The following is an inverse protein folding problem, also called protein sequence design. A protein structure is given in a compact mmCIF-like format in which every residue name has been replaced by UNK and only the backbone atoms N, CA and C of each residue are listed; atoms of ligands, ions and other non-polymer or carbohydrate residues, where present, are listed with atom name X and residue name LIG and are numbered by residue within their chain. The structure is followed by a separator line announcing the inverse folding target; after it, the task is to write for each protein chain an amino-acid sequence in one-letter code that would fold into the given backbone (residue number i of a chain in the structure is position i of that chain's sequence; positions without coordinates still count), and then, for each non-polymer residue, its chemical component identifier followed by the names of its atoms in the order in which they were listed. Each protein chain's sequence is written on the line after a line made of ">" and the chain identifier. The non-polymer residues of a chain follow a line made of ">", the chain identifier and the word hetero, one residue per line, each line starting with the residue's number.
data_IF_226793134915
#
_entry.id   IF_226793134915
#
_cell.length_a   1.000
_cell.length_b   1.000
_cell.length_c   1.000
_cell.angle_alpha   90.00
_cell.angle_beta   90.00
_cell.angle_gamma   90.00
#
_symmetry.space_group_name_H-M   'P 1'
#
loop_
_entity.id
_entity.type
_entity.pdbx_description
1 polymer ?
#
# COMPACT_ATOMS: atom_id res chain seq x y z
N UNK A 1 7.40 3.74 -5.76
CA UNK A 1 6.86 2.40 -6.54
C UNK A 1 7.28 1.84 -7.27
N UNK A 2 8.11 0.63 -7.52
CA UNK A 2 8.79 0.03 -8.83
C UNK A 2 7.56 -0.78 -9.36
N UNK A 3 7.01 -0.54 -10.73
CA UNK A 3 7.05 -1.23 -11.63
C UNK A 3 7.41 -2.32 -12.24
N UNK A 4 7.73 -3.55 -12.13
CA UNK A 4 8.33 -4.74 -12.75
C UNK A 4 7.76 -5.50 -13.79
N UNK A 5 6.60 -5.48 -14.36
CA UNK A 5 6.08 -5.72 -15.90
C UNK A 5 4.69 -4.88 -15.54
N UNK A 6 4.22 -4.96 -16.59
CA UNK A 6 2.70 -4.99 -17.30
C UNK A 6 2.31 -5.79 -18.74
N UNK A 7 1.08 -5.97 -18.90
CA UNK A 7 0.39 -6.94 -19.99
C UNK A 7 -0.95 -6.44 -19.52
N UNK A 8 -1.32 -5.22 -20.59
CA UNK A 8 -2.52 -4.44 -20.72
C UNK A 8 -2.83 -5.08 -22.24
N UNK A 9 -4.04 -5.61 -22.25
CA UNK A 9 -4.74 -5.82 -23.61
C UNK A 9 -5.30 -4.64 -24.19
N UNK A 10 -5.57 -4.85 -25.74
CA UNK A 10 -7.03 -3.69 -25.77
C UNK A 10 -7.94 -3.07 -25.37
N UNK A 11 -8.82 -4.33 -24.30
CA UNK A 11 -9.57 -4.25 -24.06
C UNK A 11 -9.47 -3.39 -22.22
N UNK A 12 -8.24 -2.82 -22.30
CA UNK A 12 -8.03 -2.03 -20.97
C UNK A 12 -7.85 -3.36 -20.20
N UNK A 13 -7.64 -4.16 -20.43
CA UNK A 13 -7.89 -5.37 -19.31
C UNK A 13 -6.44 -6.33 -19.31
N UNK A 14 -6.04 -6.67 -18.03
CA UNK A 14 -5.06 -7.19 -17.79
C UNK A 14 -4.35 -7.47 -16.10
N UNK A 15 -2.59 -7.12 -16.22
CA UNK A 15 -2.43 -7.11 -15.11
C UNK A 15 -0.64 -6.39 -15.19
N UNK A 16 -0.75 -5.64 -13.73
CA UNK A 16 0.57 -4.72 -13.74
C UNK A 16 0.85 -5.75 -12.22
N UNK A 17 2.28 -5.90 -11.99
CA UNK A 17 3.21 -6.12 -11.55
C UNK A 17 4.04 -5.23 -10.57
N UNK A 18 4.06 -4.91 -9.44
CA UNK A 18 4.38 -3.86 -8.17
C UNK A 18 4.98 -4.29 -7.22
N UNK A 19 6.14 -3.39 -6.93
CA UNK A 19 6.73 -3.44 -5.37
C UNK A 19 6.58 -2.32 -4.82
N UNK A 20 5.97 -2.21 -3.94
CA UNK A 20 5.35 -0.55 -2.99
C UNK A 20 6.76 -0.67 -2.15
N UNK A 21 7.50 0.35 -2.24
CA UNK A 21 8.90 0.89 -1.38
C UNK A 21 8.56 1.26 -0.36
N UNK A 22 7.68 2.12 -0.17
CA UNK A 22 7.14 3.38 1.17
C UNK A 22 6.05 2.90 1.34
N UNK A 23 5.30 3.96 2.47
CA UNK A 23 4.16 3.33 2.77
C UNK A 23 2.71 4.34 2.03
N UNK A 24 3.43 5.57 1.29
CA UNK A 24 3.11 6.28 0.34
C UNK A 24 2.20 5.04 -0.47
N UNK A 25 3.04 4.17 -1.82
CA UNK A 25 2.99 3.26 -2.55
C UNK A 25 1.79 2.16 -1.80
N UNK A 26 2.25 2.09 -0.80
CA UNK A 26 0.97 1.17 -0.08
C UNK A 26 -0.45 1.62 0.02
N UNK A 27 -0.71 2.83 0.59
CA UNK A 27 -1.69 3.87 0.69
C UNK A 27 -2.54 3.94 -1.06
N UNK A 28 -1.40 4.39 -1.84
CA UNK A 28 -1.53 3.99 -3.32
C UNK A 28 -2.37 2.34 -3.88
N UNK A 29 -1.66 1.77 -3.51
CA UNK A 29 -2.12 0.06 -3.68
C UNK A 29 -3.28 -0.04 -2.94
N UNK A 30 -3.54 -0.02 -1.45
CA UNK A 30 -4.98 0.54 -1.26
C UNK A 30 -6.20 1.06 -2.16
N UNK A 31 -5.67 2.51 -2.36
CA UNK A 31 -6.80 2.97 -3.36
C UNK A 31 -6.82 2.23 -4.90
N UNK A 32 -6.23 1.59 -5.61
CA UNK A 32 -5.69 0.94 -6.79
C UNK A 32 -6.51 0.09 -6.50
N UNK A 33 -6.22 -1.24 -5.69
CA UNK A 33 -7.27 -2.57 -5.60
C UNK A 33 -8.99 -2.28 -5.53
N UNK A 34 -9.81 -2.99 -5.40
CA UNK A 34 -11.23 -2.66 -5.77
C UNK A 34 -11.55 -4.18 -5.54
N UNK A 35 -12.57 -4.28 -4.64
CA UNK A 35 -13.31 -5.30 -4.69
C UNK A 35 -13.91 -5.79 -6.31
N UNK A 36 -13.57 -7.38 -6.35
CA UNK A 36 -13.97 -8.46 -7.63
C UNK A 36 -12.12 -8.26 -8.07
N UNK A 37 -11.11 -7.45 -8.03
CA UNK A 37 -10.03 -7.57 -8.32
C UNK A 37 -9.50 -8.74 -7.74
N UNK A 38 -8.41 -9.77 -8.96
CA UNK A 38 -7.28 -10.40 -8.06
C UNK A 38 -6.29 -10.13 -8.26
N UNK A 39 -6.26 -10.49 -6.78
CA UNK A 39 -4.39 -10.36 -6.44
C UNK A 39 -3.84 -11.43 -6.18
N UNK A 40 -2.02 -11.11 -6.62
CA UNK A 40 -1.31 -12.15 -6.51
C UNK A 40 0.12 -11.69 -5.27
N UNK A 41 0.14 -12.50 -4.35
CA UNK A 41 0.89 -12.24 -3.62
C UNK A 41 1.56 -13.23 -3.00
N UNK A 42 2.84 -13.64 -2.44
CA UNK A 42 3.68 -14.76 -1.79
C UNK A 42 2.89 -14.17 -0.42
N UNK A 43 2.97 -15.52 0.08
CA UNK A 43 2.05 -15.87 1.70
C UNK A 43 2.85 -16.93 2.60
N UNK A 44 2.28 -16.62 3.66
CA UNK A 44 2.63 -18.45 4.11
C UNK A 44 1.78 -19.00 4.73
N UNK A 45 1.52 -20.39 5.12
CA UNK A 45 0.26 -21.22 4.94
C UNK A 45 0.92 -22.08 6.10
N UNK A 46 0.26 -22.17 7.11
CA UNK A 46 0.76 -23.28 7.67
C UNK A 46 0.15 -24.44 7.49
N UNK A 47 0.64 -25.95 7.37
CA UNK A 47 -0.33 -27.03 6.49
C UNK A 47 0.45 -28.19 7.45
N UNK A 48 -0.79 -28.30 7.95
CA UNK A 48 -0.85 -29.81 8.75
C UNK A 48 -0.45 -30.92 8.12
N UNK A 49 0.34 -31.77 8.35
CA UNK A 49 0.34 -33.44 7.32
C UNK A 49 0.37 -34.11 8.59
N UNK A 50 -0.91 -35.06 8.51
CA UNK A 50 -0.75 -36.35 9.01
C UNK A 50 0.16 -37.47 8.50
N UNK A 51 1.04 -38.15 9.33
CA UNK A 51 1.71 -39.01 9.10
C UNK A 51 0.64 -40.65 9.09
N UNK A 52 1.58 -41.50 8.40
CA UNK A 52 0.30 -42.68 8.69
C UNK A 52 0.34 -43.63 9.88
N UNK A 53 0.94 -43.23 11.27
CA UNK A 53 1.39 -43.18 12.40
C UNK A 53 0.47 -42.40 13.46
N UNK A 54 -0.32 -41.05 12.60
CA UNK A 54 -1.18 -40.57 13.67
C UNK A 54 -0.56 -39.36 14.27
N UNK A 55 0.90 -39.30 13.73
CA UNK A 55 1.38 -38.13 14.51
C UNK A 55 1.10 -36.78 13.73
N UNK A 56 0.62 -35.36 13.70
CA UNK A 56 0.11 -34.53 13.15
C UNK A 56 1.59 -33.53 13.17
N UNK A 57 2.52 -33.23 12.11
CA UNK A 57 3.28 -31.79 12.37
C UNK A 57 2.70 -30.82 11.46
N UNK A 58 2.88 -29.87 11.71
CA UNK A 58 2.61 -28.49 11.34
C UNK A 58 3.86 -27.83 10.79
N UNK A 59 4.07 -27.34 9.87
CA UNK A 59 4.89 -27.16 8.49
C UNK A 59 4.32 -25.56 8.22
N UNK A 60 5.16 -24.48 8.28
CA UNK A 60 4.80 -23.33 7.43
C UNK A 60 5.52 -23.10 6.14
N UNK A 61 4.57 -23.11 5.49
CA UNK A 61 5.48 -22.78 3.56
C UNK A 61 4.91 -21.64 3.09
N UNK A 62 5.57 -21.28 2.39
CA UNK A 62 5.27 -19.89 1.65
C UNK A 62 5.24 -20.66 0.34
N UNK A 63 3.86 -19.95 0.03
CA UNK A 63 3.61 -20.28 -1.55
C UNK A 63 3.05 -18.83 -2.08
N UNK A 64 2.55 -18.52 -3.09
CA UNK A 64 2.16 -17.80 -4.13
C UNK A 64 0.89 -17.68 -4.12
N UNK A 65 -0.46 -17.09 -3.54
CA UNK A 65 -2.04 -17.25 -3.80
C UNK A 65 -2.15 -16.18 -4.87
N UNK A 66 -3.18 -16.49 -5.58
CA UNK A 66 -3.81 -15.56 -6.43
C UNK A 66 -5.74 -15.53 -5.85
N UNK A 67 -6.09 -14.22 -5.21
CA UNK A 67 -7.43 -14.47 -4.51
C UNK A 67 -7.76 -13.25 -5.33
N UNK A 68 -9.16 -13.72 -5.23
CA UNK A 68 -10.08 -12.30 -5.70
C UNK A 68 -10.53 -11.53 -4.92
N UNK A 69 -10.40 -10.07 -4.24
CA UNK A 69 -10.39 -9.29 -3.08
C UNK A 69 -11.59 -9.16 -3.12
N UNK A 70 -12.39 -9.55 -1.76
CA UNK A 70 -13.31 -9.13 -0.71
C UNK A 70 -13.92 -8.02 -0.26
N UNK A 71 -12.68 -8.04 0.90
CA UNK A 71 -12.14 -6.83 1.59
C UNK A 71 -11.10 -6.40 1.93
N UNK A 72 -10.96 -5.33 1.84
CA UNK A 72 -9.44 -4.47 1.91
C UNK A 72 -9.47 -3.91 3.79
N UNK A 73 -8.17 -3.91 4.47
CA UNK A 73 -8.42 -3.53 5.11
C UNK A 73 -6.82 -2.71 5.71
N UNK A 74 -6.65 -1.66 6.17
CA UNK A 74 -5.29 -0.97 6.03
C UNK A 74 -5.13 -0.70 7.23
N UNK A 75 -4.13 -0.87 8.31
CA UNK A 75 -3.95 -0.40 9.80
C UNK A 75 -3.28 0.71 9.39
N UNK A 76 -3.75 2.04 10.30
CA UNK A 76 -3.37 3.52 10.16
C UNK A 76 -1.70 3.95 10.58
N UNK A 77 -1.18 2.57 10.95
CA UNK A 77 0.39 2.80 11.68
C UNK A 77 1.01 1.54 10.99
N UNK A 78 0.55 0.15 10.66
CA UNK A 78 1.03 -1.24 10.57
C UNK A 78 1.83 -1.02 9.06
N UNK A 79 2.04 -0.15 7.99
CA UNK A 79 2.68 -0.30 6.92
C UNK A 79 2.38 -2.17 6.47
N UNK A 80 1.04 -2.20 6.40
CA UNK A 80 0.54 -3.93 6.33
C UNK A 80 -0.85 -3.43 5.57
N UNK A 81 -0.95 -4.14 4.62
CA UNK A 81 -2.31 -4.04 3.95
C UNK A 81 -3.13 -5.45 3.80
N UNK A 82 -4.08 -5.68 4.32
CA UNK A 82 -4.72 -6.87 4.56
C UNK A 82 -5.74 -7.35 3.51
N UNK A 83 -6.04 -8.12 2.82
CA UNK A 83 -6.19 -8.41 1.89
C UNK A 83 -7.37 -9.88 1.81
N UNK A 84 -8.51 -9.56 2.13
CA UNK A 84 -9.29 -11.00 2.25
C UNK A 84 -10.28 -11.04 0.93
N UNK A 85 -9.82 -12.67 0.51
CA UNK A 85 -10.55 -13.21 -0.64
C UNK A 85 -10.55 -14.61 -0.97
N UNK A 86 -11.27 -14.99 -1.74
CA UNK A 86 -11.19 -16.27 -2.42
C UNK A 86 -9.71 -16.90 -2.88
N UNK A 87 -9.22 -17.74 -3.03
CA UNK A 87 -8.11 -18.50 -3.84
C UNK A 87 -9.09 -18.61 -5.05
N UNK A 88 -8.62 -18.03 -6.09
CA UNK A 88 -8.87 -18.77 -7.97
C UNK A 88 -8.52 -19.12 -9.06
N UNK A 89 -7.16 -19.34 -7.96
CA UNK A 89 -6.16 -20.18 -9.07
C UNK A 89 -6.01 -21.49 -8.37
N UNK A 90 -6.28 -23.05 -8.52
CA UNK A 90 -5.41 -23.95 -8.26
C UNK A 90 -3.88 -23.63 -7.29
N UNK A 91 -3.64 -24.36 -5.95
CA UNK A 91 -2.59 -24.45 -5.29
C UNK A 91 -2.30 -25.59 -4.48
N UNK A 92 -1.18 -25.86 -4.59
CA UNK A 92 -0.81 -27.30 -3.56
C UNK A 92 -1.45 -27.20 -1.86
N UNK A 93 -1.19 -26.14 -1.51
CA UNK A 93 -1.62 -25.79 -0.27
C UNK A 93 -3.40 -24.98 0.32
N UNK A 94 -3.66 -24.59 -1.04
CA UNK A 94 -4.94 -24.11 -0.82
C UNK A 94 -6.01 -24.55 -1.95
N UNK A 95 -6.94 -24.90 -1.39
CA UNK A 95 -8.41 -25.26 -1.91
C UNK A 95 -8.52 -24.23 -2.84
N UNK A 96 -9.19 -24.50 -4.46
CA UNK A 96 -9.84 -23.40 -5.00
C UNK A 96 -11.18 -22.97 -3.93
N UNK A 97 -11.45 -21.49 -4.35
CA UNK A 97 -12.65 -21.42 -3.58
C UNK A 97 -12.12 -21.19 -2.02
N UNK A 98 -11.71 -21.33 -1.26
CA UNK A 98 -10.73 -21.43 -0.18
C UNK A 98 -10.54 -19.87 0.50
N UNK A 99 -11.00 -19.46 1.60
CA UNK A 99 -10.75 -18.16 1.88
C UNK A 99 -9.65 -17.48 2.25
N UNK A 100 -8.80 -17.00 2.27
CA UNK A 100 -7.44 -16.63 2.76
C UNK A 100 -7.10 -14.87 2.77
N UNK A 101 -6.21 -14.25 3.54
CA UNK A 101 -5.85 -13.05 4.07
C UNK A 101 -4.54 -13.03 3.49
N UNK A 102 -4.42 -12.75 2.14
CA UNK A 102 -3.02 -12.38 2.08
C UNK A 102 -2.60 -10.72 2.65
N UNK A 103 -1.37 -10.66 3.26
CA UNK A 103 -0.74 -9.41 3.84
C UNK A 103 0.42 -8.79 3.10
N UNK A 104 0.36 -7.73 2.61
CA UNK A 104 1.19 -6.93 1.51
C UNK A 104 2.08 -6.47 3.04
N UNK A 105 3.20 -6.49 2.13
CA UNK A 105 4.22 -5.63 3.01
C UNK A 105 5.37 -4.87 2.43
N UNK A 106 6.17 -3.94 2.45
CA UNK A 106 7.02 -2.98 1.59
C UNK A 106 7.84 -3.79 1.43
N UNK A 107 8.32 -3.68 0.14
CA UNK A 107 9.33 -4.45 -0.58
C UNK A 107 9.30 -5.94 -1.03
N UNK A 108 7.74 -6.31 -0.61
CA UNK A 108 6.85 -7.82 -1.71
C UNK A 108 6.45 -7.50 -2.90
N UNK A 109 6.48 -8.05 -3.90
CA UNK A 109 6.09 -7.84 -5.18
C UNK A 109 4.48 -8.49 -5.14
N UNK A 110 4.18 -7.91 -5.94
CA UNK A 110 2.57 -8.39 -5.96
C UNK A 110 2.11 -8.13 -7.28
N UNK A 111 1.07 -8.65 -7.69
CA UNK A 111 0.30 -8.53 -9.14
C UNK A 111 -1.10 -8.14 -9.06
N UNK A 112 -1.26 -7.04 -9.23
CA UNK A 112 -2.68 -6.66 -9.93
C UNK A 112 -3.31 -7.03 -10.99
N UNK A 113 -4.25 -7.79 -11.26
CA UNK A 113 -4.94 -8.22 -12.42
C UNK A 113 -6.30 -7.76 -12.14
N UNK A 114 -6.75 -7.00 -13.02
CA UNK A 114 -8.01 -6.31 -13.85
C UNK A 114 -8.60 -6.30 -14.60
N UNK A 115 -10.27 -6.42 -14.52
CA UNK A 115 -10.73 -6.70 -15.90
C UNK A 115 -11.06 -5.22 -16.58
N UNK A 116 -10.50 -4.27 -15.90
CA UNK A 116 -10.20 -3.07 -16.74
C UNK A 116 -9.56 -2.04 -15.73
N UNK A 117 -8.51 -1.71 -16.63
CA UNK A 117 -7.37 -0.57 -15.78
C UNK A 117 -7.87 1.00 -16.68
N UNK A 118 -8.16 1.47 -16.10
CA UNK A 118 -8.86 2.90 -16.03
C UNK A 118 -7.66 3.93 -16.21
N UNK A 119 -7.45 5.01 -16.91
CA UNK A 119 -6.37 5.65 -17.22
C UNK A 119 -5.99 6.58 -16.18
N UNK A 120 -7.02 6.88 -15.03
CA UNK A 120 -6.19 7.30 -13.79
C UNK A 120 -5.74 6.54 -13.00
N UNK A 121 -6.07 5.29 -13.03
CA UNK A 121 -5.18 4.15 -12.07
C UNK A 121 -3.80 4.08 -12.82
N UNK A 122 -3.79 4.04 -14.49
CA UNK A 122 -2.33 3.83 -14.87
C UNK A 122 -1.56 5.01 -14.87
N UNK A 123 -2.37 6.03 -14.86
CA UNK A 123 -1.33 7.66 -14.51
C UNK A 123 -1.06 7.37 -13.63
N UNK A 124 -1.98 7.43 -12.26
CA UNK A 124 -1.22 7.20 -10.73
C UNK A 124 -0.53 5.98 -10.62
N UNK A 125 -0.22 4.96 -11.52
CA UNK A 125 1.01 3.94 -11.06
C UNK A 125 1.85 4.53 -12.07
N UNK A 126 1.53 5.45 -13.10
CA UNK A 126 3.28 5.92 -13.57
C UNK A 126 3.65 7.14 -12.87
N UNK A 127 2.87 8.13 -12.10
CA UNK A 127 3.23 9.35 -11.51
C UNK A 127 3.90 8.23 -10.30
N UNK A 128 3.62 7.90 -9.35
CA UNK A 128 3.95 6.73 -8.33
C UNK A 128 5.60 5.88 -8.55
N UNK A 129 5.79 5.79 -10.24
CA UNK A 129 7.30 5.33 -10.37
C UNK A 129 7.99 6.23 -10.67
N UNK A 130 7.57 7.31 -10.80
CA UNK A 130 8.84 8.48 -10.97
C UNK A 130 9.59 9.23 -9.66
N UNK A 131 10.61 9.03 -9.16
CA UNK A 131 11.19 9.37 -8.34
C UNK A 131 11.73 11.13 -8.31
N UNK A 132 11.37 11.32 -9.19
CA UNK A 132 11.57 12.99 -9.70
C UNK A 132 9.57 14.18 -8.37
N UNK A 133 8.82 12.91 -8.86
CA UNK A 133 7.76 13.20 -8.02
C UNK A 133 7.76 13.39 -6.69
N UNK A 134 8.29 12.90 -5.89
CA UNK A 134 8.46 12.53 -4.60
C UNK A 134 9.50 13.69 -3.46
N UNK A 135 8.61 14.88 -3.84
CA UNK A 135 8.96 16.14 -2.81
C UNK A 135 8.21 16.21 -1.95
N UNK A 136 8.01 16.40 -0.91
CA UNK A 136 7.93 16.08 0.47
C UNK A 136 7.66 17.80 0.83
N UNK A 137 6.57 17.88 1.31
CA UNK A 137 6.38 19.76 1.99
C UNK A 137 6.06 20.01 3.61
N UNK A 138 6.95 20.56 3.87
CA UNK A 138 6.69 20.25 5.43
C UNK A 138 6.02 21.74 5.54
N UNK A 139 4.54 22.03 6.60
CA UNK A 139 4.04 23.29 6.98
C UNK A 139 3.80 22.89 8.34
N UNK A 140 3.98 24.36 9.17
CA UNK A 140 3.91 24.25 10.87
C UNK A 140 2.76 25.66 10.31
N UNK A 141 1.85 24.97 11.08
CA UNK A 141 0.50 25.74 11.28
C UNK A 141 0.27 26.32 12.91
N UNK A 142 0.21 27.43 12.94
CA UNK A 142 0.48 27.82 14.45
C UNK A 142 -0.76 28.90 14.47
N UNK A 143 -1.56 28.65 15.85
CA UNK A 143 -2.49 29.54 16.29
C UNK A 143 -1.92 29.75 17.86
N UNK A 144 -2.55 30.87 18.65
CA UNK A 144 -2.16 30.97 20.47
C UNK A 144 -2.69 29.89 20.61
N UNK A 145 -1.44 29.37 21.52
CA UNK A 145 -1.67 28.40 22.29
C UNK A 145 -1.06 27.11 21.52
N UNK A 146 -1.16 27.10 20.35
CA UNK A 146 -0.97 25.68 19.06
C UNK A 146 -0.23 25.73 18.54
N UNK A 147 0.78 24.56 18.01
CA UNK A 147 1.49 24.00 16.34
C UNK A 147 1.11 23.18 16.05
N UNK A 148 0.99 22.98 15.35
CA UNK A 148 0.82 21.53 14.00
C UNK A 148 1.71 22.03 13.69
N UNK A 149 2.45 20.54 12.97
CA UNK A 149 3.37 20.17 12.04
C UNK A 149 3.08 18.83 11.30
N UNK A 150 2.88 19.31 9.97
CA UNK A 150 1.86 18.64 8.89
C UNK A 150 3.01 18.17 7.97
N UNK A 151 2.71 17.13 7.62
CA UNK A 151 3.49 16.76 6.35
C UNK A 151 2.77 16.54 5.30
N UNK A 152 2.89 17.39 4.21
CA UNK A 152 2.21 17.40 3.17
C UNK A 152 2.84 16.58 2.12
N UNK A 153 2.26 15.66 1.95
CA UNK A 153 2.90 14.32 0.11
C UNK A 153 1.80 14.60 -1.04
N UNK A 154 2.71 14.22 -1.89
CA UNK A 154 1.70 14.53 -2.73
C UNK A 154 0.36 13.80 -3.13
N UNK A 155 0.63 12.27 -2.08
CA UNK A 155 -0.85 11.32 -1.90
C UNK A 155 -1.30 11.45 -0.98
N UNK A 156 -0.94 12.32 0.15
CA UNK A 156 -1.45 12.35 1.43
C UNK A 156 -1.15 13.45 2.42
N UNK A 157 -2.18 14.32 3.18
CA UNK A 157 -1.60 14.85 4.29
C UNK A 157 -1.62 14.28 5.43
N UNK A 158 -0.51 14.15 5.91
CA UNK A 158 0.12 13.46 7.26
C UNK A 158 0.58 14.54 8.55
N UNK A 159 -0.63 14.60 9.39
CA UNK A 159 -0.42 15.02 10.74
C UNK A 159 0.85 14.03 11.36
N UNK A 160 1.89 15.30 11.09
CA UNK A 160 3.11 14.80 12.26
C UNK A 160 3.22 14.70 13.89
N UNK A 161 2.27 15.69 14.32
CA UNK A 161 2.76 16.46 16.02
C UNK A 161 1.62 17.73 16.20
N UNK A 162 1.02 17.49 16.97
CA UNK A 162 0.31 18.31 18.24
C UNK A 162 1.51 18.83 18.94
N UNK A 163 1.76 19.79 19.12
CA UNK A 163 2.55 20.82 20.33
C UNK A 163 1.31 21.58 20.35
N UNK A 164 1.53 21.69 22.25
CA UNK A 164 0.63 23.11 22.87
C UNK A 164 1.84 24.07 23.16
N UNK A 165 1.83 24.88 23.05
CA UNK A 165 3.01 26.13 23.63
C UNK A 165 2.24 27.58 24.12
N UNK A 166 2.56 27.92 24.81
CA UNK A 166 2.03 29.14 25.43
C UNK A 166 2.72 30.71 24.69
N UNK A 167 1.89 30.92 23.67
CA UNK A 167 2.32 31.72 23.20
C UNK A 167 1.56 32.88 22.86
N UNK A 168 1.26 34.45 23.10
CA UNK A 168 0.33 34.88 22.28
C UNK A 168 0.81 35.71 21.14
N UNK A 169 0.46 35.16 20.19
CA UNK A 169 0.53 35.51 18.79
C UNK A 169 -0.56 35.29 17.84
N UNK A 170 -0.69 36.67 16.89
CA UNK A 170 -1.56 36.07 15.86
C UNK A 170 -1.19 35.19 15.09
N UNK A 171 -2.69 34.38 14.19
CA UNK A 171 -2.29 33.11 13.75
C UNK A 171 -1.25 33.61 12.06
N UNK A 172 -0.06 32.50 12.12
CA UNK A 172 1.10 32.40 11.02
C UNK A 172 0.74 31.25 11.09
N UNK A 173 0.79 30.87 9.50
CA UNK A 173 1.40 29.96 8.42
C UNK A 173 2.54 30.08 7.79
N UNK A 174 3.55 29.16 7.99
CA UNK A 174 5.00 29.13 8.08
C UNK A 174 5.08 27.57 6.95
N UNK A 175 5.13 28.24 5.94
CA UNK A 175 5.36 26.66 4.79
C UNK A 175 7.13 26.39 5.02
N UNK A 176 7.46 25.17 5.29
CA UNK A 176 9.09 25.09 5.19
C UNK A 176 8.87 24.30 3.76
N UNK A 177 9.57 24.50 3.13
CA UNK A 177 10.06 23.82 1.89
C UNK A 177 11.72 22.80 1.95
N UNK A 178 11.45 21.96 2.06
CA UNK A 178 12.49 21.27 2.12
C UNK A 178 12.68 20.77 0.72
N UNK A 179 13.28 21.65 -0.19
CA UNK A 179 13.86 21.19 -0.99
C UNK A 179 15.32 20.61 -0.52
N UNK A 180 15.77 19.97 -1.57
CA UNK A 180 17.76 19.75 -0.75
C UNK A 180 18.71 20.48 -0.96
N UNK A 181 17.91 21.76 -1.80
CA UNK A 181 18.45 23.38 -1.67
C UNK A 181 18.06 24.52 -0.83
N UNK A 182 18.01 24.80 -0.16
CA UNK A 182 18.02 26.12 0.60
C UNK A 182 16.40 26.28 1.42
N UNK A 183 16.17 26.26 2.75
CA UNK A 183 15.32 26.73 2.60
C UNK A 183 14.77 28.30 2.60
N UNK A 184 13.44 28.46 1.97
CA UNK A 184 13.48 29.88 2.08
C UNK A 184 12.25 29.92 2.94
N UNK A 185 12.27 31.03 3.58
CA UNK A 185 11.20 31.23 4.50
C UNK A 185 10.31 32.70 4.07
N UNK A 186 8.69 32.15 3.73
CA UNK A 186 7.67 32.88 3.51
C UNK A 186 6.61 33.65 4.48
#
# INVERSE_FOLDING_TARGET
>A
MKVIGRELNKNSSGYITLIAENEEDMWLTYNLVQVGDKMRCSTVRKVQNESATGSVQTKQVRTNLTIEVEKLTSICRGSVLHLKGRNVVENQFVKMGAYHTLDLRIDEKFTITKTEWDSVAIMLVEQASDPTQQADLAAVIMHEGLAYVCLITIQQLLFVRRLILQFHANVQVYLLLSTKRSVTLF
#
